data_IF_482609005556
#
_entry.id   IF_482609005556
#
_cell.length_a   1.000
_cell.length_b   1.000
_cell.length_c   1.000
_cell.angle_alpha   90.00
_cell.angle_beta   90.00
_cell.angle_gamma   90.00
#
_symmetry.space_group_name_H-M   'P 1'
#
loop_
_entity.id
_entity.type
_entity.pdbx_description
1 polymer ?
#
# COMPACT_ATOMS: atom_id res chain seq x y z
N UNK A 1 5.58 25.22 -6.02
CA UNK A 1 4.67 24.53 -6.34
C UNK A 1 4.39 23.76 -6.72
N UNK A 2 5.43 23.07 -7.51
CA UNK A 2 5.64 22.02 -8.33
C UNK A 2 5.80 20.79 -7.11
N UNK A 3 6.42 21.33 -5.68
CA UNK A 3 6.63 20.22 -4.96
C UNK A 3 5.63 20.17 -4.03
N UNK A 4 4.18 21.49 -3.89
CA UNK A 4 3.26 20.88 -3.33
C UNK A 4 1.95 19.80 -3.82
N UNK A 5 2.19 20.12 -5.43
CA UNK A 5 1.15 19.63 -6.05
C UNK A 5 1.60 17.97 -6.23
N UNK A 6 2.76 17.32 -6.21
CA UNK A 6 3.22 16.60 -6.14
C UNK A 6 2.53 15.49 -4.75
N UNK A 7 2.81 16.35 -3.92
CA UNK A 7 2.43 16.08 -2.15
C UNK A 7 0.81 15.49 -2.35
N UNK A 8 0.05 16.26 -2.92
CA UNK A 8 -0.97 15.83 -3.28
C UNK A 8 -1.57 14.64 -4.30
N UNK A 9 -0.74 14.00 -4.89
CA UNK A 9 -1.26 13.26 -6.08
C UNK A 9 -1.74 13.85 -7.09
N UNK A 10 -1.54 14.81 -7.56
CA UNK A 10 -2.51 15.90 -8.73
C UNK A 10 -1.29 14.97 -9.95
N UNK A 11 -1.40 14.81 -11.13
CA UNK A 11 -1.09 14.96 -12.62
C UNK A 11 -1.17 15.94 -12.98
N UNK A 12 -0.11 16.61 -13.66
CA UNK A 12 0.09 17.88 -14.41
C UNK A 12 -0.38 16.95 -15.98
N UNK A 13 -1.41 17.42 -16.67
CA UNK A 13 -1.08 16.50 -18.10
C UNK A 13 -1.75 18.51 -18.90
N UNK A 14 -0.09 18.81 -19.61
CA UNK A 14 0.08 20.07 -19.95
C UNK A 14 -0.44 19.79 -21.73
N UNK A 15 -1.35 20.33 -21.88
CA UNK A 15 -2.12 19.97 -23.67
C UNK A 15 -1.51 21.55 -23.89
N UNK A 16 -0.33 21.34 -25.22
CA UNK A 16 -0.08 22.54 -25.79
C UNK A 16 -1.16 22.53 -26.90
N UNK A 17 -2.00 23.60 -27.16
CA UNK A 17 -2.67 23.85 -28.24
C UNK A 17 -2.74 25.29 -27.62
N UNK A 18 -1.88 26.31 -28.65
CA UNK A 18 -2.44 27.97 -28.71
C UNK A 18 -2.60 29.17 -27.65
N UNK A 19 -2.23 29.46 -26.99
CA UNK A 19 -2.13 30.84 -25.91
C UNK A 19 -2.64 29.96 -24.70
N UNK A 20 -3.16 28.68 -24.25
CA UNK A 20 -4.11 28.37 -23.09
C UNK A 20 -3.42 27.64 -22.36
N UNK A 21 -2.91 27.25 -21.84
CA UNK A 21 -2.18 26.34 -20.63
C UNK A 21 -3.48 26.01 -19.99
N UNK A 22 -4.19 24.77 -20.46
CA UNK A 22 -5.28 23.88 -19.46
C UNK A 22 -4.62 22.86 -18.87
N UNK A 23 -4.68 23.10 -17.48
CA UNK A 23 -3.75 22.19 -16.63
C UNK A 23 -5.51 21.50 -16.11
N UNK A 24 -5.39 20.47 -16.59
CA UNK A 24 -6.57 19.66 -16.07
C UNK A 24 -5.69 18.12 -14.95
N UNK A 25 -6.23 18.71 -13.70
CA UNK A 25 -6.09 17.72 -12.41
C UNK A 25 -6.55 17.04 -12.35
N UNK A 26 -6.05 15.92 -12.70
CA UNK A 26 -7.16 14.24 -12.42
C UNK A 26 -6.33 14.06 -10.97
N UNK A 27 -7.98 13.89 -10.59
CA UNK A 27 -7.48 12.91 -9.28
C UNK A 27 -7.50 11.46 -8.99
N UNK A 28 -6.17 11.17 -8.25
CA UNK A 28 -6.37 9.45 -8.34
C UNK A 28 -7.65 9.04 -8.11
N UNK A 29 -8.52 8.03 -8.65
CA UNK A 29 -9.86 7.54 -8.18
C UNK A 29 -9.96 7.66 -6.69
N UNK A 30 -8.85 6.75 -6.27
CA UNK A 30 -9.31 6.46 -4.64
C UNK A 30 -9.34 7.61 -3.58
N UNK A 31 -8.51 8.77 -4.02
CA UNK A 31 -9.33 10.00 -3.33
C UNK A 31 -10.32 10.28 -3.34
N UNK A 32 -11.66 10.03 -4.47
CA UNK A 32 -13.02 10.13 -4.43
C UNK A 32 -13.48 9.16 -3.63
N UNK A 33 -12.81 7.59 -2.81
CA UNK A 33 -13.33 6.60 -2.13
C UNK A 33 -14.18 7.82 -0.93
N UNK A 34 -15.12 7.23 -0.15
CA UNK A 34 -15.33 8.40 0.92
C UNK A 34 -14.66 7.80 2.10
N UNK A 35 -14.38 6.59 2.32
CA UNK A 35 -13.62 6.24 3.77
C UNK A 35 -11.75 6.31 3.47
N UNK A 36 -11.26 6.48 2.22
CA UNK A 36 -10.12 6.81 1.66
C UNK A 36 -9.58 8.33 2.29
N UNK A 37 -10.90 9.09 1.53
CA UNK A 37 -10.98 10.64 2.12
C UNK A 37 -11.14 11.17 3.32
N UNK A 38 -11.62 10.03 4.24
CA UNK A 38 -12.02 10.74 5.46
C UNK A 38 -10.99 10.05 6.62
N UNK A 39 -10.14 8.58 5.98
CA UNK A 39 -8.88 8.54 6.66
C UNK A 39 -7.81 9.29 6.36
N UNK A 40 -7.54 9.97 5.37
CA UNK A 40 -6.92 11.28 4.37
C UNK A 40 -6.57 12.31 5.27
N UNK A 41 -8.21 13.31 5.90
CA UNK A 41 -8.09 13.86 6.45
C UNK A 41 -8.13 13.46 8.02
N UNK A 42 -8.11 12.48 8.68
CA UNK A 42 -7.60 12.34 10.17
C UNK A 42 -6.28 12.02 9.93
N UNK A 43 -5.39 11.49 8.97
CA UNK A 43 -4.19 11.48 9.17
C UNK A 43 -3.56 13.10 9.05
N UNK A 44 -4.11 13.89 8.64
CA UNK A 44 -3.95 15.32 8.45
C UNK A 44 -3.92 15.93 9.94
N UNK A 45 -4.38 15.25 11.20
CA UNK A 45 -4.61 15.87 12.48
C UNK A 45 -3.99 14.96 13.42
N UNK A 46 -3.93 13.59 13.16
CA UNK A 46 -2.81 12.61 13.58
C UNK A 46 -1.22 13.01 13.81
N UNK A 47 -1.45 13.47 15.14
CA UNK A 47 0.13 13.46 15.85
C UNK A 47 0.70 12.59 16.53
N UNK A 48 -0.13 11.41 16.74
CA UNK A 48 0.94 10.32 17.48
C UNK A 48 0.98 9.12 16.30
N UNK A 49 1.95 8.70 16.04
CA UNK A 49 2.82 7.96 15.22
C UNK A 49 2.38 6.41 14.77
N UNK A 50 1.85 6.37 16.28
CA UNK A 50 1.17 4.99 15.97
C UNK A 50 -0.51 4.62 15.56
N UNK A 51 -0.96 5.70 15.83
CA UNK A 51 -2.51 6.12 15.20
C UNK A 51 -1.96 6.46 13.27
N UNK A 52 -1.13 7.69 13.12
CA UNK A 52 -1.22 7.30 11.42
C UNK A 52 -0.98 6.13 11.29
N UNK A 53 -0.04 4.89 11.54
CA UNK A 53 0.07 3.47 10.83
C UNK A 53 -1.04 3.08 11.28
N UNK A 54 -1.74 2.94 11.86
CA UNK A 54 -3.64 2.34 11.94
C UNK A 54 -4.27 2.95 10.79
N UNK A 55 -4.37 4.37 11.13
CA UNK A 55 -5.06 4.64 9.54
C UNK A 55 -4.73 4.58 8.22
N UNK A 56 -3.34 4.64 7.68
CA UNK A 56 -2.49 4.46 6.99
C UNK A 56 -3.05 2.50 6.17
N UNK A 57 -2.82 2.20 7.36
CA UNK A 57 -3.41 -0.02 6.87
C UNK A 57 -4.56 0.50 7.02
N UNK A 58 -5.56 1.15 7.30
CA UNK A 58 -7.02 0.53 7.27
C UNK A 58 -7.65 0.83 5.49
N UNK A 59 -6.67 1.91 4.84
CA UNK A 59 -6.71 1.95 3.81
C UNK A 59 -6.38 0.89 2.71
N UNK A 60 -5.03 -0.07 3.63
CA UNK A 60 -4.47 -1.16 2.97
C UNK A 60 -5.41 -2.49 3.13
N UNK A 61 -6.26 -2.60 4.32
CA UNK A 61 -6.95 -3.17 4.60
C UNK A 61 -8.53 -3.57 3.45
N UNK A 62 -8.39 -2.58 3.38
CA UNK A 62 -9.87 -1.69 1.86
C UNK A 62 -9.09 -2.22 0.85
N UNK A 63 -7.91 -1.98 0.08
CA UNK A 63 -7.75 -2.20 -0.66
C UNK A 63 -6.97 -3.92 -0.78
N UNK A 64 -6.98 -5.07 0.20
CA UNK A 64 -6.99 -6.25 0.55
C UNK A 64 -8.18 -6.68 -0.26
N UNK A 65 -9.43 -5.96 0.63
CA UNK A 65 -10.60 -7.27 0.32
C UNK A 65 -10.73 -6.56 -1.43
N UNK A 66 -11.12 -5.44 -1.99
CA UNK A 66 -10.61 -5.61 -3.57
C UNK A 66 -9.95 -6.24 -3.99
N UNK A 67 -8.73 -6.56 -3.82
CA UNK A 67 -7.94 -7.22 -4.79
C UNK A 67 -8.20 -8.64 -4.61
N UNK A 68 -8.66 -9.32 -3.02
CA UNK A 68 -9.63 -10.97 -3.04
C UNK A 68 -10.46 -10.87 -4.20
N UNK A 69 -11.15 -9.85 -4.05
CA UNK A 69 -12.81 -9.96 -5.18
C UNK A 69 -12.37 -9.97 -6.49
N UNK A 70 -11.34 -9.51 -7.42
CA UNK A 70 -10.74 -9.33 -8.07
C UNK A 70 -9.87 -10.78 -8.53
N UNK A 71 -8.91 -11.15 -7.78
CA UNK A 71 -8.48 -12.35 -7.94
C UNK A 71 -9.38 -13.69 -7.80
N UNK A 72 -10.48 -13.88 -6.41
CA UNK A 72 -11.47 -14.71 -6.76
C UNK A 72 -12.26 -14.70 -8.22
N UNK A 73 -12.74 -14.08 -8.09
CA UNK A 73 -13.56 -13.69 -9.78
C UNK A 73 -12.42 -14.33 -11.09
N UNK A 74 -11.44 -14.00 -10.68
CA UNK A 74 -10.44 -14.44 -12.27
C UNK A 74 -10.26 -15.84 -12.26
N UNK A 75 -10.05 -16.41 -10.83
CA UNK A 75 -10.26 -17.70 -10.25
C UNK A 75 -11.26 -18.58 -10.93
N UNK A 76 -12.75 -18.21 -10.56
CA UNK A 76 -13.95 -18.37 -10.80
C UNK A 76 -14.00 -18.81 -12.76
N UNK A 77 -13.82 -17.46 -13.09
CA UNK A 77 -13.92 -17.33 -14.42
C UNK A 77 -13.09 -18.29 -15.29
N UNK A 78 -12.26 -18.65 -14.85
CA UNK A 78 -10.65 -19.96 -15.44
C UNK A 78 -11.47 -21.64 -15.12
N UNK A 79 -12.34 -21.48 -14.14
CA UNK A 79 -13.09 -22.47 -13.73
C UNK A 79 -14.23 -22.95 -14.25
N UNK A 80 -15.28 -21.74 -15.14
CA UNK A 80 -16.18 -21.70 -15.76
C UNK A 80 -15.29 -22.11 -17.14
N UNK A 81 -14.29 -21.41 -17.38
CA UNK A 81 -13.56 -21.82 -19.06
C UNK A 81 -13.13 -23.43 -18.56
N UNK A 82 -13.09 -24.13 -18.12
CA UNK A 82 -12.46 -25.60 -18.14
C UNK A 82 -10.84 -25.61 -18.00
N UNK A 83 -10.57 -24.06 -17.57
CA UNK A 83 -8.81 -23.90 -17.74
C UNK A 83 -8.20 -24.20 -16.28
N UNK A 84 -8.87 -24.68 -15.61
CA UNK A 84 -8.54 -25.13 -14.28
C UNK A 84 -9.38 -26.19 -13.59
N UNK A 85 -9.08 -27.72 -12.46
CA UNK A 85 -9.75 -28.05 -11.62
C UNK A 85 -10.18 -27.85 -10.72
N UNK A 86 -11.16 -28.15 -10.58
CA UNK A 86 -12.29 -28.15 -9.28
C UNK A 86 -10.91 -27.84 -7.90
N UNK A 87 -10.29 -29.02 -7.83
CA UNK A 87 -9.53 -28.89 -6.97
C UNK A 87 -8.33 -27.52 -7.07
N UNK A 88 -8.04 -27.32 -8.35
CA UNK A 88 -7.16 -25.99 -8.29
C UNK A 88 -7.74 -24.81 -7.84
N UNK A 89 -9.34 -24.60 -8.51
CA UNK A 89 -9.72 -23.61 -8.05
C UNK A 89 -10.06 -23.81 -6.51
N UNK A 90 -10.20 -24.25 -5.09
CA UNK A 90 -10.38 -24.38 -3.99
C UNK A 90 -8.53 -24.21 -3.50
N UNK A 91 -7.33 -24.85 -3.90
CA UNK A 91 -6.12 -24.32 -3.95
C UNK A 91 -5.30 -23.16 -4.28
N UNK A 92 -6.12 -21.91 -5.22
CA UNK A 92 -5.87 -21.09 -5.47
C UNK A 92 -6.59 -20.00 -4.68
N UNK A 93 -7.61 -19.88 -4.54
CA UNK A 93 -8.69 -19.43 -3.65
C UNK A 93 -7.88 -19.50 -2.41
N UNK A 94 -7.72 -20.41 -1.70
CA UNK A 94 -7.26 -20.23 -0.56
C UNK A 94 -5.37 -19.73 -0.61
N UNK A 95 -5.11 -19.89 -1.73
CA UNK A 95 -3.44 -18.52 -1.71
C UNK A 95 -3.78 -17.60 -1.70
N UNK A 96 -4.98 -17.11 -2.78
CA UNK A 96 -5.14 -15.73 -2.66
C UNK A 96 -6.05 -14.63 -1.52
N UNK A 97 -6.49 -15.74 -0.85
CA UNK A 97 -7.38 -15.52 0.61
C UNK A 97 -5.84 -14.84 1.75
N UNK A 98 -4.91 -15.26 1.55
CA UNK A 98 -3.75 -15.04 2.81
C UNK A 98 -3.31 -13.23 2.47
N UNK A 99 -3.38 -12.72 3.66
CA UNK A 99 -2.86 -11.36 3.64
C UNK A 99 -1.64 -11.31 2.87
N UNK A 100 -0.66 -11.65 3.21
CA UNK A 100 0.48 -11.40 2.19
C UNK A 100 0.24 -12.01 1.08
N UNK A 101 -0.54 -12.60 0.09
CA UNK A 101 -0.74 -12.55 -1.24
C UNK A 101 -1.51 -11.63 -1.59
N UNK A 102 -2.09 -10.95 -0.83
CA UNK A 102 -3.35 -9.72 -1.26
C UNK A 102 -2.38 -8.38 -1.29
N UNK A 103 -1.49 -7.97 -0.25
CA UNK A 103 -0.26 -7.16 -0.31
C UNK A 103 0.18 -7.55 -1.41
N UNK A 104 1.08 -8.63 -1.84
CA UNK A 104 1.70 -9.06 -3.25
C UNK A 104 1.04 -8.20 -4.37
N UNK A 105 -0.16 -9.06 -4.21
CA UNK A 105 -0.87 -8.47 -5.45
C UNK A 105 -1.17 -6.72 -5.71
N UNK A 106 -1.57 -5.74 -4.37
CA UNK A 106 -1.52 -4.45 -4.49
C UNK A 106 0.27 -4.26 -5.19
N UNK A 107 0.90 -4.53 -4.52
CA UNK A 107 1.88 -4.17 -5.29
C UNK A 107 2.27 -4.18 -6.80
N UNK A 108 1.45 -5.61 -6.69
CA UNK A 108 1.84 -5.90 -8.15
C UNK A 108 0.43 -4.97 -9.36
N UNK A 109 -0.88 -5.02 -8.70
CA UNK A 109 -1.53 -3.66 -9.13
C UNK A 109 -1.05 -2.40 -9.69
N UNK A 110 -0.75 -1.86 -8.66
CA UNK A 110 0.29 -0.87 -8.61
C UNK A 110 1.93 -0.53 -9.17
N UNK A 111 2.46 -1.61 -9.80
CA UNK A 111 3.44 -1.34 -10.50
C UNK A 111 4.49 -0.91 -9.82
N UNK A 112 4.67 -1.58 -8.43
CA UNK A 112 5.71 -0.85 -7.56
C UNK A 112 6.98 -1.52 -7.33
N UNK A 113 7.90 -0.80 -7.86
CA UNK A 113 8.81 -0.97 -8.10
C UNK A 113 9.93 -0.76 -6.88
N UNK A 114 11.02 -1.76 -7.39
CA UNK A 114 12.10 -1.49 -5.83
C UNK A 114 12.86 -0.14 -5.58
N UNK A 115 12.76 0.75 -6.41
CA UNK A 115 13.58 2.28 -6.41
C UNK A 115 12.31 2.80 -5.31
N UNK A 116 11.08 2.60 -5.38
CA UNK A 116 9.93 3.08 -4.76
C UNK A 116 9.37 2.91 -3.01
N UNK A 117 10.20 1.97 -2.84
CA UNK A 117 10.52 1.15 -1.43
C UNK A 117 11.52 1.19 -0.75
N UNK A 118 12.82 1.85 -1.52
CA UNK A 118 14.27 1.78 -0.82
C UNK A 118 14.05 1.97 0.48
N UNK A 119 13.86 3.63 0.65
CA UNK A 119 13.62 4.07 1.80
C UNK A 119 12.92 2.88 3.16
N UNK A 120 11.94 2.50 2.31
CA UNK A 120 11.25 1.65 3.35
C UNK A 120 11.67 1.12 3.77
N UNK A 121 12.52 -0.02 3.21
CA UNK A 121 13.37 -1.10 3.44
C UNK A 121 14.83 -0.64 4.01
N UNK A 122 15.13 -0.01 3.96
CA UNK A 122 16.63 0.69 4.74
C UNK A 122 15.95 0.50 6.26
N UNK A 123 14.58 1.39 6.18
CA UNK A 123 14.32 1.83 7.55
C UNK A 123 13.90 1.18 8.78
N UNK A 124 13.07 -0.21 7.68
CA UNK A 124 12.36 -1.43 8.43
C UNK A 124 13.98 -1.80 9.16
N UNK A 125 14.78 -2.22 7.94
CA UNK A 125 16.07 -3.10 8.34
C UNK A 125 16.75 -2.66 9.70
N UNK A 126 17.35 -1.12 9.69
CA UNK A 126 17.53 -0.47 11.13
C UNK A 126 16.95 -0.60 11.99
N UNK A 127 15.58 -0.91 11.92
CA UNK A 127 14.58 -0.89 12.91
C UNK A 127 14.62 -1.61 13.70
N UNK A 128 14.70 -2.96 12.83
CA UNK A 128 14.62 -4.38 13.62
C UNK A 128 15.57 -4.97 13.48
N UNK A 129 16.95 -4.66 13.45
CA UNK A 129 18.50 -4.81 13.70
C UNK A 129 18.40 -4.28 15.06
N UNK A 130 17.70 -2.92 15.13
CA UNK A 130 18.11 -2.07 16.51
C UNK A 130 16.87 -2.80 17.74
N UNK A 131 15.68 -3.26 17.48
CA UNK A 131 15.06 -4.13 18.10
C UNK A 131 15.50 -5.53 18.25
N UNK A 132 16.29 -6.17 18.06
CA UNK A 132 16.51 -7.61 17.95
C UNK A 132 15.92 -8.46 17.55
N UNK A 133 15.23 -7.92 16.16
CA UNK A 133 14.53 -8.66 15.57
C UNK A 133 15.83 -9.14 14.10
N UNK A 134 16.20 -10.86 14.18
CA UNK A 134 16.93 -11.50 12.74
C UNK A 134 16.52 -10.25 12.46
N UNK A 135 17.72 -9.95 11.42
CA UNK A 135 17.37 -10.00 9.53
C UNK A 135 17.39 -10.74 9.02
N UNK A 136 15.82 -11.13 8.92
CA UNK A 136 15.83 -12.00 7.66
C UNK A 136 15.83 -10.93 6.62
N UNK A 137 16.50 -11.59 5.40
CA UNK A 137 16.96 -11.30 4.35
C UNK A 137 15.58 -11.57 3.44
N UNK A 138 14.43 -10.71 3.54
CA UNK A 138 13.27 -10.38 2.56
C UNK A 138 13.52 -9.66 1.63
N UNK A 139 14.26 -10.77 0.40
CA UNK A 139 14.46 -9.95 -0.66
C UNK A 139 13.32 -9.34 -1.35
N UNK A 140 11.98 -9.40 -1.50
CA UNK A 140 10.64 -9.07 -1.66
C UNK A 140 10.14 -7.76 -0.77
N UNK A 141 9.95 -6.18 -1.35
CA UNK A 141 9.69 -5.16 -0.70
C UNK A 141 8.01 -5.71 -0.12
N UNK A 142 6.92 -6.30 -0.93
CA UNK A 142 5.72 -6.45 -0.31
C UNK A 142 6.17 -7.53 0.71
N UNK A 143 7.25 -8.25 1.31
CA UNK A 143 7.13 -8.96 2.22
C UNK A 143 7.66 -8.42 3.26
N UNK A 144 8.51 -7.21 3.10
CA UNK A 144 9.04 -6.66 4.57
C UNK A 144 8.02 -5.80 4.82
N UNK A 145 6.85 -5.19 3.77
CA UNK A 145 5.90 -4.29 4.30
C UNK A 145 5.02 -5.12 4.97
N UNK A 146 4.43 -6.03 4.67
CA UNK A 146 3.90 -7.48 5.49
C UNK A 146 4.48 -7.85 6.86
N UNK A 147 5.59 -8.03 6.91
CA UNK A 147 6.86 -7.93 8.19
C UNK A 147 6.78 -7.07 9.14
N UNK A 148 6.45 -5.89 8.36
CA UNK A 148 6.50 -4.42 9.01
C UNK A 148 5.08 -4.20 9.99
N UNK A 149 4.13 -4.63 9.48
CA UNK A 149 3.05 -4.96 9.93
C UNK A 149 2.62 -5.74 11.27
N UNK A 150 3.58 -6.85 10.70
CA UNK A 150 2.97 -8.32 11.71
C UNK A 150 4.32 -7.54 12.81
N UNK A 151 5.21 -6.83 13.01
CA UNK A 151 5.89 -6.32 14.06
C UNK A 151 5.10 -4.97 14.79
N UNK A 152 4.57 -4.52 14.24
CA UNK A 152 3.32 -3.37 14.36
C UNK A 152 2.35 -3.80 15.45
N UNK A 153 1.85 -4.67 15.11
CA UNK A 153 0.73 -5.59 15.58
C UNK A 153 0.96 -6.01 16.86
N UNK A 154 2.40 -7.38 16.91
CA UNK A 154 2.43 -8.19 17.56
C UNK A 154 3.88 -7.81 18.35
N UNK A 155 4.40 -6.63 17.94
CA UNK A 155 5.49 -6.49 18.92
C UNK A 155 5.86 -5.21 19.03
N UNK A 156 4.79 -4.14 19.65
CA UNK A 156 5.08 -2.48 18.94
C UNK A 156 5.86 -2.42 20.82
N UNK A 157 5.90 -3.16 21.76
CA UNK A 157 6.36 -2.81 22.80
C UNK A 157 7.92 -2.33 22.35
N UNK A 158 8.82 -3.70 22.07
CA UNK A 158 10.20 -3.75 21.04
C UNK A 158 10.41 -2.55 20.38
N UNK A 159 9.22 -2.12 19.32
CA UNK A 159 9.80 -1.28 18.80
C UNK A 159 9.57 0.31 19.11
N UNK A 160 9.12 0.33 19.93
CA UNK A 160 8.48 1.54 20.98
C UNK A 160 9.90 2.08 21.91
N UNK A 161 10.66 0.93 21.97
CA UNK A 161 11.74 1.51 22.61
C UNK A 161 13.23 2.41 21.81
N UNK A 162 12.77 2.00 20.44
CA UNK A 162 13.29 2.92 19.15
C UNK A 162 12.45 3.50 18.65
N UNK A 163 12.00 4.83 19.36
CA UNK A 163 10.64 5.64 18.86
C UNK A 163 11.44 6.34 17.63
N UNK A 164 12.30 7.07 17.70
CA UNK A 164 12.65 7.55 16.70
C UNK A 164 12.71 7.31 15.31
N UNK A 165 13.48 5.72 15.31
CA UNK A 165 13.75 4.92 14.19
C UNK A 165 12.27 4.08 13.68
N UNK A 166 11.22 4.24 14.50
CA UNK A 166 9.98 3.96 14.12
C UNK A 166 9.39 4.96 13.73
N UNK A 167 9.33 6.32 14.19
CA UNK A 167 8.63 7.44 13.53
C UNK A 167 8.93 7.43 12.14
N UNK A 168 10.40 7.66 11.95
CA UNK A 168 11.15 7.54 10.26
C UNK A 168 10.62 6.47 9.51
N UNK A 169 10.40 5.59 9.96
CA UNK A 169 10.49 4.04 9.21
C UNK A 169 8.64 4.10 9.17
N UNK A 170 7.55 4.78 9.92
CA UNK A 170 6.36 4.80 9.89
C UNK A 170 6.09 5.98 9.00
N UNK A 171 6.56 6.90 8.63
CA UNK A 171 6.79 8.49 7.71
C UNK A 171 7.32 7.94 6.37
N UNK A 172 8.28 6.64 6.09
CA UNK A 172 8.22 5.85 4.84
C UNK A 172 7.31 4.90 4.33
N UNK A 173 6.57 4.58 5.48
CA UNK A 173 5.44 3.50 5.29
C UNK A 173 4.64 4.66 4.57
N UNK A 174 3.98 5.78 4.95
CA UNK A 174 3.15 6.77 4.54
C UNK A 174 3.08 7.11 3.13
N UNK A 175 4.72 7.14 2.97
CA UNK A 175 5.19 7.28 1.20
C UNK A 175 4.70 6.23 0.60
N UNK A 176 4.73 4.93 0.78
CA UNK A 176 4.49 3.80 0.18
C UNK A 176 2.66 3.55 -0.25
N UNK A 177 2.27 4.02 1.53
CA UNK A 177 0.98 3.99 1.17
C UNK A 177 0.37 4.91 0.41
N UNK A 178 0.51 6.17 0.03
CA UNK A 178 0.47 7.07 -0.89
C UNK A 178 0.57 7.10 -1.91
N UNK A 179 1.68 6.77 -2.95
CA UNK A 179 2.25 5.61 -3.37
C UNK A 179 0.99 4.62 -4.55
N UNK A 180 0.78 3.52 -3.28
CA UNK A 180 -0.08 3.12 -3.88
C UNK A 180 -1.78 3.64 -3.77
N UNK A 181 -1.91 4.34 -3.40
CA UNK A 181 -2.93 5.35 -3.17
C UNK A 181 -3.52 5.83 -4.78
N UNK A 182 -2.15 6.48 -5.04
CA UNK A 182 -1.75 7.63 -6.88
C UNK A 182 -1.97 5.91 -7.71
N UNK A 183 -0.98 5.07 -7.46
CA UNK A 183 -1.63 4.31 -8.85
C UNK A 183 -2.41 3.07 -8.69
N UNK A 184 -2.99 3.10 -7.76
CA UNK A 184 -4.52 2.22 -7.50
C UNK A 184 -5.34 2.28 -8.90
N UNK A 185 -5.29 0.70 -9.60
CA UNK A 185 -5.90 1.71 -10.66
C UNK A 185 -7.62 1.38 -10.74
N UNK A 186 -8.50 0.98 -10.04
CA UNK A 186 -9.34 0.74 -9.75
C UNK A 186 -10.37 1.77 -8.71
N UNK A 187 -11.57 2.04 -8.98
CA UNK A 187 -12.83 2.11 -8.02
C UNK A 187 -13.04 1.30 -7.40
N UNK A 188 -12.83 1.64 -5.67
CA UNK A 188 -13.46 0.61 -4.93
C UNK A 188 -15.22 0.87 -5.09
N UNK A 189 -15.40 -0.21 -4.98
CA UNK A 189 -17.21 -0.73 -5.52
C UNK A 189 -17.94 -0.65 -3.82
#
# INVERSE_FOLDING_TARGET
MYCLLKAIGRELIISNNQKSINIELKEPILYQHPIVDRILRDLKSASNVTHRFVLLYQIIELLMEDAIIQDVDKIYNKLQNGEISTNDYFAETSRVSKEKERIRNIFKYCNLQSVDCKKFRESCRDLFANSGFNSETTSNDSDMFYNFRNKMMHSYSRLYEHKNLMSSTIQNFEQIVLLIIERYPRRIG
#
